data_IF_500021733579
#
_entry.id   IF_500021733579
#
_cell.length_a   1.000
_cell.length_b   1.000
_cell.length_c   1.000
_cell.angle_alpha   90.00
_cell.angle_beta   90.00
_cell.angle_gamma   90.00
#
_symmetry.space_group_name_H-M   'P 1'
#
loop_
_entity.id
_entity.type
_entity.pdbx_description
1 polymer ?
#
# COMPACT_ATOMS: atom_id res chain seq x y z
N UNK A 1 -3.33 -2.75 -19.12
CA UNK A 1 -2.25 -3.49 -18.50
C UNK A 1 -1.63 -2.19 -17.49
N UNK A 2 -1.46 -2.49 -16.28
CA UNK A 2 -1.02 -1.56 -15.45
C UNK A 2 0.75 -2.76 -15.16
N UNK A 3 0.92 -2.41 -15.62
CA UNK A 3 2.66 -3.14 -16.19
C UNK A 3 3.61 -3.65 -14.98
N UNK A 4 3.56 -3.18 -13.93
CA UNK A 4 4.53 -3.26 -13.40
C UNK A 4 4.32 -2.57 -11.88
N UNK A 5 3.15 -3.64 -11.06
CA UNK A 5 3.51 -3.40 -9.31
C UNK A 5 4.14 -3.81 -9.00
N UNK A 6 4.37 -3.69 -7.70
CA UNK A 6 5.62 -3.95 -6.63
C UNK A 6 5.36 -4.46 -5.69
N UNK A 7 3.93 -4.55 -5.14
CA UNK A 7 3.51 -5.20 -4.14
C UNK A 7 3.65 -6.59 -3.69
N UNK A 8 3.57 -7.44 -4.61
CA UNK A 8 4.60 -8.66 -4.43
C UNK A 8 5.92 -9.14 -3.94
N UNK A 9 6.66 -7.99 -4.74
CA UNK A 9 8.10 -7.73 -4.06
C UNK A 9 8.45 -7.07 -2.71
N UNK A 10 7.49 -6.09 -2.35
CA UNK A 10 7.55 -5.64 -1.00
C UNK A 10 7.02 -6.72 0.23
N UNK A 11 6.03 -7.77 -0.52
CA UNK A 11 5.92 -8.91 0.23
C UNK A 11 7.26 -9.62 1.07
N UNK A 12 7.58 -10.42 -0.21
CA UNK A 12 8.73 -10.88 -0.67
C UNK A 12 9.83 -10.46 0.31
N UNK A 13 10.44 -9.36 0.25
CA UNK A 13 11.46 -8.67 0.95
C UNK A 13 10.65 -8.34 2.77
N UNK A 14 9.67 -8.17 2.58
CA UNK A 14 9.48 -8.13 4.55
C UNK A 14 9.03 -9.72 4.96
N UNK A 15 8.95 -10.24 4.29
CA UNK A 15 8.84 -11.77 4.31
C UNK A 15 10.04 -12.19 4.95
N UNK A 16 11.10 -12.19 3.64
CA UNK A 16 12.32 -12.29 4.36
C UNK A 16 12.92 -11.37 5.43
N UNK A 17 12.81 -10.36 5.53
CA UNK A 17 13.28 -9.40 6.86
C UNK A 17 12.63 -9.71 7.89
N UNK A 18 11.48 -10.40 8.05
CA UNK A 18 10.63 -11.15 9.24
C UNK A 18 11.24 -12.33 9.97
N UNK A 19 11.75 -12.93 9.38
CA UNK A 19 12.94 -14.25 9.30
C UNK A 19 14.05 -13.93 10.06
N UNK A 20 14.62 -12.84 9.67
CA UNK A 20 16.30 -12.48 10.25
C UNK A 20 16.35 -11.71 11.41
N UNK A 21 14.56 -11.42 11.61
CA UNK A 21 14.78 -10.62 12.84
C UNK A 21 13.99 -11.86 13.93
N UNK A 22 14.69 -12.61 14.11
CA UNK A 22 14.98 -13.72 14.72
C UNK A 22 14.02 -13.75 16.49
N UNK A 23 14.06 -12.70 16.84
CA UNK A 23 14.19 -12.81 18.53
C UNK A 23 12.80 -11.93 19.12
N UNK A 24 11.44 -11.32 17.71
CA UNK A 24 10.56 -10.82 18.31
C UNK A 24 9.52 -11.61 17.54
N UNK A 25 8.28 -11.45 17.67
CA UNK A 25 6.99 -11.89 17.86
C UNK A 25 6.33 -11.00 16.75
N UNK A 26 7.28 -10.01 15.91
CA UNK A 26 7.28 -9.12 14.69
C UNK A 26 6.24 -9.48 13.89
N UNK A 27 6.28 -10.79 13.72
CA UNK A 27 4.92 -11.41 12.41
C UNK A 27 3.54 -11.30 12.94
N UNK A 28 3.71 -11.06 14.43
CA UNK A 28 2.22 -11.01 15.07
C UNK A 28 1.67 -9.71 15.03
N UNK A 29 2.27 -8.80 14.38
CA UNK A 29 1.94 -7.18 14.80
C UNK A 29 1.59 -6.36 13.41
N UNK A 30 2.49 -7.28 12.51
CA UNK A 30 1.73 -6.79 11.19
C UNK A 30 0.52 -6.90 10.67
N UNK A 31 0.10 -5.48 9.94
CA UNK A 31 -0.93 -5.26 9.33
C UNK A 31 -1.25 -5.90 8.22
N UNK A 32 -0.68 -6.11 7.30
CA UNK A 32 -0.72 -6.69 5.92
C UNK A 32 -0.55 -8.43 6.30
N UNK A 33 -1.74 -9.07 5.42
CA UNK A 33 -1.83 -10.08 5.61
C UNK A 33 -0.79 -10.80 4.64
N UNK A 34 0.27 -11.15 4.49
CA UNK A 34 1.19 -11.54 3.33
C UNK A 34 1.00 -12.65 2.74
N UNK A 35 0.09 -13.52 3.16
CA UNK A 35 -0.78 -14.65 2.56
C UNK A 35 -1.53 -14.58 1.65
N UNK A 36 -1.89 -13.19 1.33
CA UNK A 36 -2.46 -12.52 0.65
C UNK A 36 -1.97 -12.06 -1.65
N UNK A 37 -2.82 -11.78 -2.03
CA UNK A 37 -2.34 -11.40 -3.42
C UNK A 37 -2.30 -9.54 -3.44
N UNK A 38 -1.29 -8.90 -2.76
CA UNK A 38 -1.46 -7.55 -2.59
C UNK A 38 -1.81 -6.66 -3.69
N UNK A 39 -1.27 -7.52 -5.04
CA UNK A 39 -1.28 -6.80 -6.20
C UNK A 39 -2.79 -6.92 -6.72
N UNK A 40 -3.43 -8.23 -6.64
CA UNK A 40 -4.35 -8.18 -6.38
C UNK A 40 -5.42 -7.35 -5.57
N UNK A 41 -5.39 -7.34 -4.15
CA UNK A 41 -6.27 -6.01 -3.57
C UNK A 41 -6.20 -5.23 -4.33
N UNK A 42 -4.88 -4.28 -4.25
CA UNK A 42 -4.83 -3.06 -4.78
C UNK A 42 -5.51 -2.99 -6.04
N UNK A 43 -5.15 -3.54 -6.74
CA UNK A 43 -5.80 -3.56 -8.38
C UNK A 43 -7.74 -3.88 -8.38
N UNK A 44 -7.86 -4.77 -7.44
CA UNK A 44 -9.42 -4.36 -7.10
C UNK A 44 -9.94 -3.18 -6.70
N UNK A 45 -9.18 -2.80 -5.93
CA UNK A 45 -9.94 -1.26 -4.96
C UNK A 45 -9.50 0.08 -6.79
N UNK A 46 -8.36 0.11 -6.73
CA UNK A 46 -8.49 0.43 -8.18
C UNK A 46 -9.40 0.80 -8.93
N UNK A 47 -9.71 -0.65 -9.35
CA UNK A 47 -10.74 -0.96 -10.35
C UNK A 47 -12.34 -0.45 -9.74
N UNK A 48 -12.66 -0.62 -9.41
CA UNK A 48 -13.78 -0.12 -8.20
C UNK A 48 -13.64 1.21 -8.00
N UNK A 49 -12.83 1.87 -7.74
CA UNK A 49 -12.92 3.46 -7.64
C UNK A 49 -12.64 4.26 -9.20
N UNK A 50 -12.07 3.46 -9.96
CA UNK A 50 -12.64 3.80 -11.35
C UNK A 50 -13.94 3.51 -11.69
N UNK A 51 -14.29 2.39 -11.39
CA UNK A 51 -16.25 2.35 -11.75
C UNK A 51 -16.85 2.89 -11.16
N UNK A 52 -16.88 3.87 -10.30
CA UNK A 52 -17.46 4.90 -9.15
C UNK A 52 -17.25 6.26 -9.69
N UNK A 53 -16.25 6.12 -10.60
CA UNK A 53 -15.82 7.61 -11.11
C UNK A 53 -16.47 7.69 -12.82
N UNK A 54 -16.76 6.35 -13.47
CA UNK A 54 -17.28 6.12 -14.56
C UNK A 54 -19.10 6.13 -14.40
N UNK A 55 -19.62 6.01 -13.20
CA UNK A 55 -20.35 5.70 -12.44
C UNK A 55 -21.11 7.14 -12.38
N UNK A 56 -20.49 8.48 -11.68
CA UNK A 56 -20.68 9.51 -11.83
C UNK A 56 -20.43 10.56 -12.41
N UNK A 57 -19.46 9.91 -14.21
CA UNK A 57 -19.83 10.92 -15.22
C UNK A 57 -21.07 10.26 -15.85
N UNK A 58 -21.75 8.80 -15.86
CA UNK A 58 -22.42 8.96 -16.68
C UNK A 58 -24.11 9.49 -15.81
N UNK A 59 -24.02 9.18 -14.59
CA UNK A 59 -25.20 10.13 -13.75
C UNK A 59 -25.16 11.40 -14.23
N UNK A 60 -24.30 12.38 -14.24
CA UNK A 60 -24.18 13.66 -14.51
C UNK A 60 -24.78 14.26 -16.30
N UNK A 61 -24.65 13.01 -16.41
CA UNK A 61 -25.10 13.92 -18.23
C UNK A 61 -26.68 13.78 -18.34
N UNK A 62 -27.59 12.96 -17.50
CA UNK A 62 -28.62 12.80 -17.44
C UNK A 62 -29.27 13.53 -16.15
N UNK A 63 -28.56 14.47 -15.20
CA UNK A 63 -28.71 15.05 -13.80
C UNK A 63 -29.56 14.09 -12.49
N UNK A 64 -29.10 12.78 -12.71
CA UNK A 64 -29.44 11.86 -12.04
C UNK A 64 -29.06 12.42 -10.43
N UNK A 65 -29.56 13.05 -9.57
CA UNK A 65 -28.97 13.25 -8.45
C UNK A 65 -28.57 12.33 -7.02
N UNK A 66 -29.17 11.18 -7.24
CA UNK A 66 -29.25 10.33 -6.60
C UNK A 66 -28.61 9.21 -7.26
N UNK A 67 -28.17 8.60 -8.12
CA UNK A 67 -27.24 7.93 -8.82
C UNK A 67 -25.45 8.80 -8.32
N UNK A 68 -25.66 10.13 -8.38
CA UNK A 68 -24.27 10.92 -8.55
C UNK A 68 -23.93 10.93 -6.76
N UNK A 69 -24.73 11.12 -6.16
CA UNK A 69 -24.36 11.07 -4.56
C UNK A 69 -23.97 9.23 -4.15
N UNK A 70 -24.60 8.51 -4.44
CA UNK A 70 -24.25 7.35 -4.54
C UNK A 70 -22.76 6.92 -5.30
N UNK A 71 -22.35 7.31 -6.14
CA UNK A 71 -21.07 7.26 -6.99
C UNK A 71 -20.34 7.86 -5.94
N UNK A 72 -20.66 9.36 -5.50
CA UNK A 72 -19.27 10.03 -4.61
C UNK A 72 -19.11 8.87 -2.95
N UNK A 73 -20.12 8.57 -2.23
CA UNK A 73 -20.43 7.31 -1.74
C UNK A 73 -19.46 6.23 -1.54
N UNK A 74 -19.77 5.91 -3.29
CA UNK A 74 -18.20 4.85 -3.72
C UNK A 74 -16.79 5.12 -3.84
N UNK A 75 -17.08 6.35 -4.49
CA UNK A 75 -15.78 6.60 -4.32
C UNK A 75 -15.02 6.87 -2.81
N UNK A 76 -15.52 7.77 -2.86
CA UNK A 76 -15.09 7.90 -1.11
C UNK A 76 -14.98 6.86 -0.34
N UNK A 77 -15.62 5.47 -0.26
CA UNK A 77 -15.29 4.49 -0.03
C UNK A 77 -14.13 3.53 -0.41
N UNK A 78 -13.50 3.34 -2.02
CA UNK A 78 -12.88 2.80 -2.41
C UNK A 78 -11.48 3.96 -2.35
N UNK A 79 -11.33 5.03 -2.08
CA UNK A 79 -10.33 5.84 -2.08
C UNK A 79 -10.18 6.01 -0.42
N UNK A 80 -10.73 5.83 0.52
CA UNK A 80 -9.98 4.94 1.99
C UNK A 80 -9.51 3.75 2.12
N UNK A 81 -10.22 2.78 1.14
CA UNK A 81 -9.47 1.79 1.18
C UNK A 81 -8.40 1.42 0.92
N UNK A 82 -7.82 2.38 -0.32
CA UNK A 82 -6.37 2.39 -0.65
C UNK A 82 -5.77 3.16 -0.10
N UNK A 83 -5.83 4.50 0.95
CA UNK A 83 -5.55 5.35 1.89
C UNK A 83 -4.97 3.74 2.86
N UNK A 84 -5.99 3.16 3.57
CA UNK A 84 -5.55 2.40 4.33
C UNK A 84 -4.53 0.64 3.79
N UNK A 85 -4.74 0.46 2.62
CA UNK A 85 -3.50 -0.07 2.24
C UNK A 85 -2.47 0.60 2.11
N UNK A 86 -2.03 2.08 1.77
CA UNK A 86 -0.54 2.61 1.87
C UNK A 86 -0.47 3.17 3.63
N UNK A 87 -1.19 3.18 4.26
CA UNK A 87 -0.94 2.86 6.03
C UNK A 87 -0.75 2.01 6.58
N UNK A 88 -0.95 0.65 5.92
CA UNK A 88 -0.82 -0.60 6.62
C UNK A 88 0.74 -1.18 6.32
N UNK A 89 1.04 -0.72 4.83
CA UNK A 89 2.59 -0.68 4.73
C UNK A 89 3.33 0.20 5.46
N UNK A 90 3.25 1.34 5.78
CA UNK A 90 3.76 2.42 6.41
C UNK A 90 3.94 1.51 7.91
N UNK A 91 2.91 1.12 8.46
CA UNK A 91 3.15 0.82 9.73
C UNK A 91 3.70 -0.71 9.70
N UNK A 92 3.63 -1.21 9.19
CA UNK A 92 4.18 -2.42 9.35
C UNK A 92 5.94 -1.85 9.21
N UNK A 93 6.34 -1.23 8.75
CA UNK A 93 7.65 -0.36 7.74
C UNK A 93 8.23 -0.12 9.41
N UNK A 94 7.16 0.40 10.05
CA UNK A 94 7.47 1.19 11.62
C UNK A 94 7.82 0.06 12.25
N UNK A 95 6.55 -0.81 12.48
CA UNK A 95 6.88 -1.77 13.21
C UNK A 95 8.42 -2.63 12.76
N UNK A 96 8.72 -3.20 11.75
CA UNK A 96 10.52 -2.95 11.41
C UNK A 96 11.35 -2.22 12.00
N UNK A 97 11.09 -1.28 12.32
CA UNK A 97 12.01 -0.18 12.91
C UNK A 97 12.11 -0.10 14.04
N UNK A 98 10.60 -0.52 14.76
CA UNK A 98 10.76 -0.52 16.09
C UNK A 98 11.21 -2.00 17.19
N UNK A 99 11.66 -2.63 16.30
CA UNK A 99 11.31 -4.10 16.73
C UNK A 99 12.69 -4.95 16.64
N UNK A 100 14.05 -3.94 15.93
CA UNK A 100 15.09 -4.53 15.64
C UNK A 100 16.09 -3.74 16.33
N UNK A 101 17.26 -4.50 16.16
CA UNK A 101 18.43 -3.71 17.18
C UNK A 101 19.52 -2.96 15.54
N UNK A 102 18.47 -2.24 14.82
CA UNK A 102 19.38 -0.86 14.02
C UNK A 102 20.41 -0.12 14.34
N UNK A 103 21.21 0.05 13.68
CA UNK A 103 22.40 1.45 14.12
C UNK A 103 21.84 2.82 13.85
N UNK A 104 22.17 3.46 14.55
CA UNK A 104 21.91 5.14 14.43
C UNK A 104 21.83 5.25 13.43
N UNK A 105 21.39 6.03 12.44
CA UNK A 105 21.48 6.70 10.89
C UNK A 105 22.77 7.64 11.43
N UNK A 106 23.98 7.95 10.84
CA UNK A 106 24.72 8.65 10.80
C UNK A 106 24.14 10.31 10.09
N UNK A 107 24.42 11.39 10.67
CA UNK A 107 23.80 12.94 9.70
C UNK A 107 24.38 13.10 8.64
N UNK A 108 25.58 12.79 8.19
CA UNK A 108 25.92 12.96 6.70
C UNK A 108 25.65 11.23 6.28
N UNK A 109 24.90 10.85 6.10
CA UNK A 109 24.65 9.06 5.84
C UNK A 109 23.79 9.75 4.30
N UNK A 110 24.81 9.11 3.71
CA UNK A 110 24.21 8.97 1.23
C UNK A 110 24.08 7.33 1.56
N UNK A 111 23.16 7.23 0.47
CA UNK A 111 23.18 5.45 0.54
C UNK A 111 24.27 5.31 -0.47
N UNK A 112 24.78 3.89 -0.37
CA UNK A 112 26.22 3.83 -0.98
C UNK A 112 26.03 3.63 -2.53
N UNK A 113 26.98 3.88 -3.33
CA UNK A 113 26.71 4.16 -4.75
C UNK A 113 26.53 2.72 -5.44
N UNK A 114 27.45 1.59 -4.89
CA UNK A 114 26.88 0.48 -5.60
C UNK A 114 25.66 -0.03 -5.22
N UNK A 115 24.71 0.35 -4.71
CA UNK A 115 22.89 0.30 -4.38
C UNK A 115 21.89 0.73 -5.99
N UNK A 116 22.88 1.61 -6.68
CA UNK A 116 22.01 2.12 -7.91
C UNK A 116 20.96 2.55 -7.41
N UNK A 117 21.20 3.24 -6.22
CA UNK A 117 19.65 4.09 -5.51
C UNK A 117 19.50 5.22 -6.44
N UNK A 118 18.24 5.54 -7.35
CA UNK A 118 18.45 7.13 -8.19
C UNK A 118 18.03 7.85 -7.43
N UNK A 119 17.43 7.78 -6.40
CA UNK A 119 17.13 9.49 -5.59
C UNK A 119 17.49 9.37 -4.41
N UNK A 120 18.58 9.81 -4.64
CA UNK A 120 19.98 10.21 -3.81
C UNK A 120 19.50 11.46 -3.34
#
# INVERSE_FOLDING_TARGET
MIKDLFFEMLNDSYHQLSKEISESNVTDNLLIDYESDLNEMYLLDMHRLKEAICLLQKAQLIDDKITMQAALVYIRVHSMRLSGFFEDIKDDSDTFLKNSEWPNIPENYQVPEHYNYPNK
#
